data_IF_114383779554
#
_entry.id   IF_114383779554
#
_cell.length_a   1.000
_cell.length_b   1.000
_cell.length_c   1.000
_cell.angle_alpha   90.00
_cell.angle_beta   90.00
_cell.angle_gamma   90.00
#
_symmetry.space_group_name_H-M   'P 1'
#
loop_
_entity.id
_entity.type
_entity.pdbx_description
1 polymer ?
#
# COMPACT_ATOMS: atom_id res chain seq x y z
N UNK A 1 10.89 15.59 10.17
CA UNK A 1 11.51 14.89 11.10
C UNK A 1 12.09 13.52 10.58
N UNK A 2 13.58 13.28 10.19
CA UNK A 2 13.91 12.37 9.61
C UNK A 2 13.49 11.03 10.19
N UNK A 3 13.06 9.87 9.23
CA UNK A 3 12.60 8.57 9.77
C UNK A 3 13.39 7.64 8.93
N UNK A 4 13.53 6.67 9.81
CA UNK A 4 14.07 5.14 9.54
C UNK A 4 13.45 4.34 9.84
N UNK A 5 13.46 3.02 8.57
CA UNK A 5 12.82 1.87 8.86
C UNK A 5 13.57 1.01 9.74
N UNK A 6 13.38 -0.13 10.53
CA UNK A 6 14.53 -0.96 11.47
C UNK A 6 13.45 -2.01 11.48
N UNK A 7 14.12 -2.97 12.19
CA UNK A 7 13.88 -4.05 12.72
C UNK A 7 12.96 -3.83 14.35
N UNK A 8 12.46 -4.72 14.90
CA UNK A 8 11.58 -4.19 15.73
C UNK A 8 12.64 -4.24 17.39
N UNK A 9 13.95 -5.18 16.72
CA UNK A 9 14.53 -5.15 18.40
C UNK A 9 15.55 -4.18 17.93
N UNK A 10 15.55 -3.23 17.30
CA UNK A 10 16.20 -1.91 17.37
C UNK A 10 15.67 -0.64 18.22
N UNK A 11 13.96 -1.00 18.60
CA UNK A 11 13.42 0.18 19.21
C UNK A 11 13.57 -0.34 20.71
N UNK A 12 13.82 -1.10 20.62
CA UNK A 12 14.01 -1.56 22.14
C UNK A 12 15.73 -1.43 22.76
N UNK A 13 16.78 -0.92 22.02
CA UNK A 13 17.83 -0.89 22.63
C UNK A 13 18.07 0.57 22.95
N UNK A 14 19.20 1.01 24.29
CA UNK A 14 19.84 2.45 24.75
C UNK A 14 20.23 3.13 23.11
N UNK A 15 20.81 2.02 22.47
CA UNK A 15 21.90 2.71 21.03
C UNK A 15 20.70 1.91 20.13
N UNK A 16 20.83 2.31 18.84
CA UNK A 16 19.35 2.02 18.11
C UNK A 16 20.66 1.11 17.09
N UNK A 17 21.02 -0.06 16.64
CA UNK A 17 21.44 -0.68 15.81
C UNK A 17 20.94 -1.00 14.46
N UNK A 18 21.43 -0.04 13.51
CA UNK A 18 20.75 0.35 11.79
C UNK A 18 21.01 -0.78 11.10
N UNK A 19 20.28 -1.12 10.63
CA UNK A 19 20.05 -2.05 9.09
C UNK A 19 20.86 -1.13 8.15
N UNK A 20 21.79 -2.05 7.40
CA UNK A 20 22.61 -1.52 6.49
C UNK A 20 22.50 -0.10 5.79
N UNK A 21 20.85 -0.04 5.20
CA UNK A 21 19.93 0.88 4.48
C UNK A 21 19.62 1.69 4.58
N UNK A 22 19.56 1.69 6.62
CA UNK A 22 18.96 2.63 7.13
C UNK A 22 20.22 3.51 7.87
N UNK A 23 21.31 2.80 7.96
CA UNK A 23 22.54 3.36 8.21
C UNK A 23 23.40 4.76 7.20
N UNK A 24 22.87 3.70 5.92
CA UNK A 24 23.27 4.56 4.62
C UNK A 24 22.69 5.74 4.47
N UNK A 25 21.14 5.40 4.73
CA UNK A 25 20.09 6.64 4.74
C UNK A 25 20.49 8.01 5.76
N UNK A 26 20.97 7.44 6.66
CA UNK A 26 21.11 8.35 8.01
C UNK A 26 22.71 9.05 7.55
N UNK A 27 23.56 8.39 6.98
CA UNK A 27 24.79 9.56 5.98
C UNK A 27 24.48 10.69 5.87
N UNK A 28 23.39 10.30 4.35
CA UNK A 28 23.10 11.21 3.09
C UNK A 28 21.75 12.24 3.98
N UNK A 29 21.42 11.73 5.30
CA UNK A 29 20.64 12.96 5.98
C UNK A 29 21.70 13.81 6.60
N UNK A 30 22.54 13.58 6.68
CA UNK A 30 24.01 14.78 7.61
C UNK A 30 23.22 15.01 8.76
N UNK A 31 22.25 14.28 9.84
CA UNK A 31 21.79 15.00 10.92
C UNK A 31 22.82 15.67 11.55
N UNK A 32 21.98 16.96 12.73
CA UNK A 32 23.03 17.60 13.36
C UNK A 32 23.15 16.62 14.61
N UNK A 33 23.92 17.35 15.46
CA UNK A 33 24.26 16.64 16.83
C UNK A 33 23.00 17.15 17.64
N UNK A 34 22.69 16.13 18.36
CA UNK A 34 21.24 16.20 19.05
C UNK A 34 19.67 16.15 18.61
N UNK A 35 19.45 16.15 17.05
CA UNK A 35 18.80 16.06 16.33
C UNK A 35 18.15 14.61 16.54
N UNK A 36 16.87 14.57 16.48
CA UNK A 36 16.38 13.91 16.44
C UNK A 36 15.60 13.27 15.34
N UNK A 37 15.90 11.33 15.54
CA UNK A 37 15.54 10.92 14.05
C UNK A 37 14.56 9.53 14.60
N UNK A 38 13.53 9.78 13.86
CA UNK A 38 12.46 8.62 14.93
C UNK A 38 12.62 7.07 13.99
N UNK A 39 12.72 6.74 14.61
CA UNK A 39 13.44 5.03 13.98
C UNK A 39 11.54 4.18 14.20
N UNK A 40 11.03 3.39 13.14
CA UNK A 40 9.81 2.86 13.18
C UNK A 40 9.78 1.33 12.32
N UNK A 41 9.24 0.60 13.45
CA UNK A 41 8.95 -0.66 12.47
C UNK A 41 8.33 -1.70 11.22
N UNK A 42 7.02 -0.62 11.26
CA UNK A 42 6.50 -1.01 9.94
C UNK A 42 4.90 -1.72 10.96
N UNK A 43 5.25 -2.17 12.23
CA UNK A 43 4.02 -2.54 12.57
C UNK A 43 3.61 -2.13 13.66
N UNK A 44 3.98 -0.69 13.55
CA UNK A 44 2.54 0.56 14.47
C UNK A 44 3.61 0.66 15.68
N UNK A 45 4.91 0.39 15.34
CA UNK A 45 5.77 1.09 16.88
C UNK A 45 6.66 1.94 16.38
N UNK A 46 7.07 3.41 17.14
CA UNK A 46 7.93 4.01 16.46
C UNK A 46 8.72 4.70 18.09
N UNK A 47 9.90 5.01 18.07
CA UNK A 47 10.67 5.34 18.78
C UNK A 47 11.48 6.25 17.85
N UNK A 48 12.02 7.34 19.27
CA UNK A 48 12.77 8.46 18.92
C UNK A 48 14.00 8.45 19.67
N UNK A 49 15.07 8.68 18.79
CA UNK A 49 16.34 8.99 19.29
C UNK A 49 17.39 10.43 18.98
N UNK A 50 18.67 10.94 19.87
CA UNK A 50 19.37 11.62 19.09
C UNK A 50 20.39 11.47 18.68
N UNK A 51 21.07 11.72 18.07
CA UNK A 51 22.07 11.50 16.89
C UNK A 51 23.32 12.00 18.08
N UNK A 52 24.11 11.25 17.82
CA UNK A 52 25.18 11.23 18.67
C UNK A 52 26.55 11.24 17.62
N UNK A 53 26.85 13.16 16.96
CA UNK A 53 28.09 13.22 16.11
C UNK A 53 29.32 12.58 16.51
N UNK A 54 29.55 12.70 18.05
CA UNK A 54 31.17 12.24 18.54
C UNK A 54 31.07 10.88 18.28
N UNK A 55 30.17 9.88 18.53
CA UNK A 55 30.32 8.31 18.62
C UNK A 55 29.42 7.88 17.19
N UNK A 56 28.79 8.34 16.44
CA UNK A 56 28.42 8.28 15.13
C UNK A 56 27.12 6.52 15.18
N UNK A 57 25.97 7.15 16.48
CA UNK A 57 24.98 6.56 16.42
C UNK A 57 24.14 7.21 17.13
N UNK A 58 22.85 6.76 16.81
CA UNK A 58 21.42 6.87 17.75
C UNK A 58 21.81 6.27 19.11
N UNK A 59 21.66 7.15 19.83
CA UNK A 59 21.66 7.42 21.50
C UNK A 59 20.58 8.22 21.87
N UNK A 60 20.12 7.71 23.74
CA UNK A 60 19.47 8.83 23.97
C UNK A 60 17.48 8.53 24.02
N UNK A 61 17.42 7.21 23.80
CA UNK A 61 15.75 7.57 23.50
C UNK A 61 14.68 7.77 24.11
N UNK A 62 14.18 8.30 23.39
CA UNK A 62 12.46 8.62 24.17
C UNK A 62 12.17 7.42 24.07
N UNK A 63 10.62 7.86 24.90
CA UNK A 63 9.82 6.57 25.45
C UNK A 63 9.02 5.93 23.75
N UNK A 64 8.99 4.44 23.86
CA UNK A 64 8.54 3.92 22.83
C UNK A 64 7.03 4.42 22.31
N UNK A 65 6.81 4.65 21.61
CA UNK A 65 5.09 4.90 21.24
C UNK A 65 4.31 3.92 20.42
N UNK A 66 3.56 2.88 20.79
CA UNK A 66 2.79 2.49 20.18
C UNK A 66 1.42 2.89 19.54
N UNK A 67 0.91 2.39 17.92
CA UNK A 67 0.20 2.81 17.36
C UNK A 67 -0.99 1.95 18.03
N UNK A 68 -2.23 2.83 18.56
CA UNK A 68 -3.55 2.01 19.46
C UNK A 68 -4.41 1.40 18.28
N UNK A 69 -4.63 1.87 17.66
CA UNK A 69 -5.61 1.34 16.46
C UNK A 69 -4.85 1.29 14.91
N UNK A 70 -4.85 -0.06 14.42
CA UNK A 70 -4.44 -0.57 13.31
C UNK A 70 -5.30 0.23 11.80
N UNK A 71 -4.95 0.88 11.14
CA UNK A 71 -5.93 1.27 9.84
C UNK A 71 -6.92 -0.17 9.71
N UNK A 72 -8.23 0.17 9.40
CA UNK A 72 -8.57 -0.40 8.59
C UNK A 72 -8.39 -1.23 7.49
N UNK A 73 -8.19 -2.36 7.61
CA UNK A 73 -7.83 -3.59 6.43
C UNK A 73 -8.22 -2.96 5.02
N UNK A 74 -7.81 -2.27 3.95
CA UNK A 74 -7.50 -2.13 2.54
C UNK A 74 -6.94 -2.85 1.79
N UNK A 75 -6.96 -3.50 1.13
CA UNK A 75 -6.05 -4.51 -0.31
C UNK A 75 -6.65 -3.66 -1.59
N UNK A 76 -5.64 -3.55 -2.21
CA UNK A 76 -5.23 -2.96 -3.62
C UNK A 76 -5.33 -4.38 -4.36
N UNK A 77 -6.23 -4.39 -5.45
CA UNK A 77 -6.25 -5.65 -6.19
C UNK A 77 -5.66 -4.49 -7.76
N UNK A 78 -4.83 -4.50 -8.32
CA UNK A 78 -4.30 -3.37 -9.31
C UNK A 78 -3.35 -4.15 -10.08
N UNK A 79 -4.11 -4.24 -11.78
CA UNK A 79 -3.27 -4.57 -12.83
C UNK A 79 -1.81 -3.60 -13.49
N UNK A 80 -0.92 -4.00 -13.67
CA UNK A 80 0.63 -3.45 -13.14
C UNK A 80 0.65 -2.44 -14.45
N UNK A 81 0.81 -1.54 -14.00
CA UNK A 81 1.12 -0.38 -15.53
C UNK A 81 2.61 -0.50 -15.79
N UNK A 82 2.61 0.67 -16.83
CA UNK A 82 3.99 0.49 -17.34
C UNK A 82 4.91 1.43 -16.60
N UNK A 83 5.81 1.64 -15.97
CA UNK A 83 6.83 1.85 -15.72
C UNK A 83 6.48 3.18 -14.10
N UNK A 84 6.68 4.26 -14.32
CA UNK A 84 6.88 5.42 -13.42
C UNK A 84 5.17 5.42 -12.65
N UNK A 85 4.30 4.75 -13.43
CA UNK A 85 2.75 5.33 -13.42
C UNK A 85 2.02 4.03 -11.89
N UNK A 86 3.32 2.42 -12.45
CA UNK A 86 2.93 2.06 -11.05
C UNK A 86 3.62 1.72 -10.15
N UNK A 87 4.52 2.38 -9.97
CA UNK A 87 5.65 3.47 -8.68
C UNK A 87 4.74 4.06 -7.82
N UNK A 88 4.27 5.08 -8.85
CA UNK A 88 3.25 6.04 -8.44
C UNK A 88 2.17 5.54 -7.49
N UNK A 89 1.57 4.64 -8.04
CA UNK A 89 0.13 3.78 -7.67
C UNK A 89 1.00 2.90 -6.38
N UNK A 90 2.32 2.13 -5.98
CA UNK A 90 2.41 2.04 -4.81
C UNK A 90 2.60 3.41 -3.69
N UNK A 91 2.86 4.16 -4.22
CA UNK A 91 3.47 5.30 -3.34
C UNK A 91 2.07 5.80 -2.87
N UNK A 92 1.07 6.25 -3.88
CA UNK A 92 -0.32 6.81 -3.09
C UNK A 92 -0.81 6.16 -2.57
N UNK A 93 -0.78 4.75 -2.82
CA UNK A 93 -2.17 3.21 -1.72
C UNK A 93 -1.16 3.27 -0.53
N UNK A 94 0.28 3.13 -0.64
CA UNK A 94 0.99 3.87 0.78
C UNK A 94 -0.11 4.91 1.34
N UNK A 95 0.66 6.05 1.06
CA UNK A 95 0.19 7.28 1.75
C UNK A 95 -0.94 7.23 2.30
N UNK A 96 -2.72 6.30 1.24
CA UNK A 96 -4.28 6.25 1.97
C UNK A 96 -3.59 5.30 2.31
N UNK A 97 -3.17 4.49 3.26
CA UNK A 97 -3.02 3.32 4.50
C UNK A 97 -3.48 1.86 3.90
N UNK A 98 -3.24 2.00 2.78
CA UNK A 98 -3.41 0.49 2.50
C UNK A 98 -2.86 -0.62 3.08
N UNK A 99 -3.48 -1.94 3.43
CA UNK A 99 -2.42 -2.88 4.04
C UNK A 99 -2.24 -3.99 3.49
N UNK A 100 -2.47 -3.73 2.11
CA UNK A 100 -2.35 -5.04 1.41
C UNK A 100 -2.25 -4.64 -0.27
N UNK A 101 -1.05 -4.93 -0.97
CA UNK A 101 -1.07 -4.79 -2.26
C UNK A 101 -0.58 -5.64 -3.41
N UNK A 102 -1.65 -6.00 -4.45
CA UNK A 102 -1.65 -7.36 -4.86
C UNK A 102 -1.48 -6.85 -6.77
N UNK A 103 -0.43 -7.23 -6.94
CA UNK A 103 0.02 -6.64 -8.38
C UNK A 103 -0.14 -7.64 -9.58
N UNK A 104 -1.27 -7.57 -9.89
CA UNK A 104 -2.15 -7.74 -10.89
C UNK A 104 -1.69 -8.49 -12.73
N UNK A 105 -1.51 -9.60 -13.02
CA UNK A 105 -1.43 -9.31 -14.65
C UNK A 105 -2.37 -10.51 -15.11
N UNK A 106 -3.13 -9.47 -15.98
CA UNK A 106 -4.46 -9.70 -16.89
C UNK A 106 -4.39 -9.89 -18.21
N UNK A 107 -5.51 -10.35 -18.71
CA UNK A 107 -5.03 -10.66 -20.66
C UNK A 107 -4.53 -9.19 -20.84
N UNK A 108 -5.17 -8.01 -20.81
CA UNK A 108 -5.12 -7.07 -21.68
C UNK A 108 -4.26 -6.46 -20.90
N UNK A 109 -2.61 -6.85 -20.11
CA UNK A 109 -2.31 -5.59 -19.43
C UNK A 109 -1.31 -5.58 -20.25
N UNK A 110 -0.42 -4.57 -20.37
CA UNK A 110 0.72 -3.76 -21.04
C UNK A 110 2.43 -4.76 -20.38
N UNK A 111 1.73 -4.78 -19.44
CA UNK A 111 3.27 -5.61 -18.73
C UNK A 111 3.19 -6.97 -18.89
N UNK A 112 3.99 -7.12 -19.09
CA UNK A 112 4.35 -8.95 -19.44
C UNK A 112 5.46 -8.91 -18.27
N UNK A 113 5.44 -10.16 -17.12
CA UNK A 113 6.27 -10.79 -16.12
C UNK A 113 7.00 -11.96 -16.19
N UNK A 114 7.71 -12.51 -16.61
CA UNK A 114 8.02 -13.90 -16.70
C UNK A 114 7.92 -14.26 -15.30
N UNK A 115 7.95 -15.74 -14.27
CA UNK A 115 8.15 -15.99 -13.29
C UNK A 115 9.52 -15.24 -12.43
N UNK A 116 10.42 -15.60 -13.46
CA UNK A 116 12.04 -15.10 -12.47
C UNK A 116 12.32 -14.09 -12.70
N UNK A 117 11.11 -12.85 -12.96
CA UNK A 117 10.89 -11.74 -12.85
C UNK A 117 10.53 -11.20 -11.53
N UNK A 118 9.53 -12.10 -11.41
CA UNK A 118 8.32 -11.27 -9.91
C UNK A 118 8.81 -11.19 -9.23
N UNK A 119 9.68 -12.02 -8.47
CA UNK A 119 10.39 -11.54 -7.15
C UNK A 119 11.52 -10.52 -7.39
N UNK A 120 12.50 -10.16 -8.29
CA UNK A 120 12.81 -9.21 -7.82
C UNK A 120 12.30 -7.72 -7.88
N UNK A 121 10.76 -8.01 -9.20
CA UNK A 121 10.18 -6.60 -9.34
C UNK A 121 9.62 -6.53 -7.81
N UNK A 122 8.90 -7.06 -7.14
CA UNK A 122 8.13 -7.24 -6.15
C UNK A 122 9.50 -6.57 -4.80
N UNK A 123 10.45 -6.91 -5.01
CA UNK A 123 11.34 -6.21 -3.84
C UNK A 123 11.99 -4.68 -4.29
N UNK A 124 11.58 -5.04 -5.47
CA UNK A 124 11.58 -3.22 -5.65
C UNK A 124 10.27 -2.18 -5.27
N UNK A 125 9.24 -2.68 -5.09
CA UNK A 125 7.87 -2.41 -5.14
C UNK A 125 7.71 -2.28 -3.66
N UNK A 126 8.78 -3.20 -2.91
CA UNK A 126 8.60 -3.06 -1.51
C UNK A 126 9.51 -1.54 -0.71
N UNK A 127 10.48 -1.79 -1.65
CA UNK A 127 11.31 -0.36 -1.29
C UNK A 127 10.19 0.82 -1.63
N UNK A 128 10.31 0.59 -2.81
CA UNK A 128 8.97 2.05 -2.81
C UNK A 128 7.74 2.00 -2.05
N UNK A 129 7.61 1.65 -1.30
CA UNK A 129 6.52 1.21 0.05
C UNK A 129 7.48 1.93 1.00
N UNK A 130 8.02 1.03 1.28
CA UNK A 130 9.03 1.81 2.69
C UNK A 130 9.53 3.14 2.35
N UNK A 131 10.05 4.05 0.92
CA UNK A 131 10.13 5.17 0.75
C UNK A 131 9.11 5.84 1.28
N UNK A 132 7.97 5.67 0.19
CA UNK A 132 6.34 5.91 0.41
C UNK A 132 6.27 5.87 2.28
N UNK A 133 6.07 4.99 3.07
CA UNK A 133 6.26 5.28 4.68
C UNK A 133 6.66 6.23 5.50
N UNK A 134 7.93 6.05 5.17
CA UNK A 134 8.91 6.87 5.33
C UNK A 134 8.35 8.62 4.87
N UNK A 135 7.97 8.87 4.45
CA UNK A 135 7.41 10.42 3.55
C UNK A 135 6.40 10.29 3.99
N UNK A 136 5.17 9.88 4.36
CA UNK A 136 3.85 9.84 4.52
C UNK A 136 3.84 10.01 6.16
N UNK A 137 4.67 9.96 6.90
CA UNK A 137 4.53 9.08 8.57
C UNK A 137 3.40 7.68 9.18
N UNK A 138 3.83 7.14 7.80
CA UNK A 138 2.48 5.90 8.05
C UNK A 138 3.90 5.11 8.88
N UNK A 139 2.67 4.28 9.74
CA UNK A 139 3.95 3.83 10.97
C UNK A 139 3.03 1.89 10.84
N UNK A 140 2.99 1.49 9.85
CA UNK A 140 2.22 0.48 9.39
C UNK A 140 2.23 0.33 8.06
N UNK A 141 3.42 -0.83 7.71
CA UNK A 141 3.66 -0.92 5.98
C UNK A 141 2.67 -2.19 5.31
N UNK A 142 2.77 -1.34 4.56
CA UNK A 142 1.95 -2.93 3.77
C UNK A 142 1.97 -3.71 3.12
N UNK A 143 1.54 -5.26 3.37
CA UNK A 143 2.37 -6.38 2.51
C UNK A 143 2.06 -5.89 1.07
N UNK A 144 3.23 -6.12 0.08
CA UNK A 144 3.10 -6.04 -1.11
C UNK A 144 3.69 -7.49 -1.65
N UNK A 145 2.58 -7.97 -2.27
CA UNK A 145 2.67 -9.58 -3.27
C UNK A 145 3.86 -9.55 -4.35
N UNK A 146 4.04 -10.39 -4.76
CA UNK A 146 4.33 -10.69 -5.79
C UNK A 146 3.38 -10.62 -7.00
N UNK A 147 3.92 -10.13 -8.66
CA UNK A 147 2.61 -10.29 -9.14
C UNK A 147 2.06 -11.18 -9.31
N UNK A 148 0.86 -11.48 -9.45
CA UNK A 148 0.27 -12.78 -9.73
C UNK A 148 -0.73 -12.52 -11.02
N UNK A 149 -0.96 -13.78 -11.17
CA UNK A 149 -1.96 -13.94 -12.65
C UNK A 149 -3.34 -13.95 -11.99
N UNK A 150 -4.62 -13.01 -13.13
CA UNK A 150 -5.87 -12.77 -13.12
C UNK A 150 -6.51 -14.07 -11.91
N UNK A 151 -6.31 -14.95 -12.31
CA UNK A 151 -7.14 -16.46 -11.60
C UNK A 151 -6.69 -16.18 -10.12
N UNK A 152 -5.41 -16.38 -10.06
CA UNK A 152 -5.12 -16.21 -8.28
C UNK A 152 -5.21 -15.30 -7.80
N UNK A 153 -5.39 -13.96 -8.62
CA UNK A 153 -6.11 -12.71 -7.85
C UNK A 153 -7.56 -12.74 -7.40
N UNK A 154 -8.25 -13.59 -8.44
CA UNK A 154 -9.51 -13.65 -8.26
C UNK A 154 -9.92 -14.28 -6.76
N UNK A 155 -8.62 -15.33 -6.40
CA UNK A 155 -8.70 -16.39 -5.14
C UNK A 155 -8.22 -15.71 -4.12
N UNK A 156 -7.60 -15.16 -4.45
CA UNK A 156 -7.14 -13.25 -3.21
C UNK A 156 -8.39 -12.87 -3.16
N UNK A 157 -9.03 -12.54 -3.89
CA UNK A 157 -10.45 -12.02 -3.67
C UNK A 157 -11.38 -12.32 -2.46
N UNK A 158 -11.49 -13.50 -1.85
CA UNK A 158 -11.80 -14.32 -1.04
C UNK A 158 -11.26 -13.87 0.68
N UNK A 159 -10.46 -13.40 0.64
CA UNK A 159 -9.35 -13.21 1.65
C UNK A 159 -10.21 -11.54 2.23
N UNK A 160 -11.05 -10.77 1.79
CA UNK A 160 -11.42 -9.81 1.78
C UNK A 160 -13.06 -10.26 2.04
N UNK A 161 -13.35 -8.93 3.24
CA UNK A 161 -14.87 -9.33 3.63
C UNK A 161 -16.03 -8.63 2.56
N UNK A 162 -15.57 -7.85 1.62
CA UNK A 162 -15.97 -7.33 0.61
C UNK A 162 -14.96 -6.60 -0.66
N UNK A 163 -15.10 -6.72 -1.66
CA UNK A 163 -14.21 -6.22 -2.99
C UNK A 163 -15.29 -5.63 -3.66
N UNK A 164 -14.81 -4.02 -4.13
CA UNK A 164 -15.35 -3.12 -5.27
C UNK A 164 -14.52 -3.12 -6.44
N UNK A 165 -14.87 -3.77 -7.73
CA UNK A 165 -13.92 -4.02 -9.10
C UNK A 165 -15.03 -2.26 -10.15
N UNK A 166 -13.80 -1.38 -10.11
CA UNK A 166 -14.23 -0.28 -11.23
C UNK A 166 -14.62 -1.09 -12.09
N UNK A 167 -15.58 -1.04 -13.24
CA UNK A 167 -16.52 -1.43 -14.21
C UNK A 167 -16.81 -0.85 -15.23
N UNK A 168 -16.82 -1.00 -16.17
CA UNK A 168 -17.48 -0.09 -17.42
C UNK A 168 -18.60 -0.71 -17.80
N UNK A 169 -19.37 -0.85 -17.07
CA UNK A 169 -20.55 -1.64 -17.53
C UNK A 169 -21.91 -0.75 -18.38
N UNK A 170 -23.07 -0.97 -18.79
CA UNK A 170 -24.38 -0.60 -19.27
C UNK A 170 -25.37 -1.55 -18.86
N UNK A 171 -26.60 -0.59 -17.89
CA UNK A 171 -26.24 0.02 -17.55
C UNK A 171 -25.30 0.28 -16.77
N UNK A 172 -24.38 1.78 -16.31
CA UNK A 172 -23.61 1.91 -15.35
C UNK A 172 -23.83 1.58 -13.97
N UNK A 173 -23.09 0.63 -13.52
CA UNK A 173 -23.01 0.56 -12.21
C UNK A 173 -23.43 1.59 -11.00
N UNK A 174 -23.77 1.22 -9.49
CA UNK A 174 -23.70 2.03 -8.64
C UNK A 174 -22.25 2.75 -8.28
N UNK A 175 -22.53 4.16 -7.97
CA UNK A 175 -21.30 5.33 -7.48
C UNK A 175 -20.63 4.12 -6.15
N UNK A 176 -19.12 3.97 -6.26
CA UNK A 176 -18.46 3.43 -5.52
C UNK A 176 -18.94 3.57 -3.84
N UNK A 177 -18.96 5.31 -3.68
CA UNK A 177 -19.00 5.44 -2.45
C UNK A 177 -20.39 4.94 -1.77
N UNK A 178 -21.68 4.78 -2.68
CA UNK A 178 -22.63 4.78 -2.32
C UNK A 178 -22.97 2.96 -2.24
N UNK A 179 -21.82 2.03 -2.48
CA UNK A 179 -21.76 0.84 -2.49
C UNK A 179 -21.65 0.53 -1.37
N UNK A 180 -20.11 0.82 -0.69
CA UNK A 180 -18.97 1.09 0.44
C UNK A 180 -20.30 1.28 1.37
N UNK A 181 -20.75 2.37 1.16
CA UNK A 181 -21.58 2.80 2.58
C UNK A 181 -22.52 1.53 2.72
N UNK A 182 -23.23 1.09 2.09
CA UNK A 182 -23.95 -0.44 2.29
C UNK A 182 -23.61 -1.25 2.74
N UNK A 183 -21.95 -1.32 2.85
CA UNK A 183 -21.38 -2.86 3.55
C UNK A 183 -20.77 -2.47 4.51
N UNK A 184 -20.15 -1.66 4.59
CA UNK A 184 -18.99 -1.47 5.42
C UNK A 184 -19.63 -1.60 7.08
N UNK A 185 -21.10 -1.47 7.41
CA UNK A 185 -21.59 -1.99 8.83
C UNK A 185 -21.32 -3.31 9.13
N UNK A 186 -21.11 -4.02 8.10
CA UNK A 186 -21.18 -5.96 8.25
C UNK A 186 -19.79 -6.78 7.86
N UNK A 187 -18.69 -5.52 7.38
CA UNK A 187 -17.23 -6.10 6.36
C UNK A 187 -16.86 -5.46 7.74
N UNK A 188 -15.23 -6.45 7.72
CA UNK A 188 -14.23 -6.43 8.71
C UNK A 188 -12.83 -6.13 7.56
N UNK A 189 -12.91 -5.99 6.34
CA UNK A 189 -12.08 -5.19 5.50
C UNK A 189 -12.55 -5.14 4.19
N UNK A 190 -11.66 -4.56 3.32
CA UNK A 190 -12.06 -4.20 1.80
C UNK A 190 -11.80 -4.19 1.21
N UNK A 191 -11.60 -4.38 -0.34
CA UNK A 191 -10.95 -4.39 -1.39
C UNK A 191 -11.22 -3.75 -2.66
N UNK A 192 -10.10 -3.12 -3.37
CA UNK A 192 -10.79 -2.36 -4.45
C UNK A 192 -9.93 -2.92 -6.15
N UNK A 193 -11.08 -3.83 -6.57
CA UNK A 193 -10.02 -4.20 -7.98
C UNK A 193 -9.77 -3.25 -9.30
N UNK A 194 -8.71 -3.00 -9.47
CA UNK A 194 -8.84 -1.84 -10.67
C UNK A 194 -8.21 -2.48 -12.16
N UNK A 195 -8.66 -2.71 -13.09
CA UNK A 195 -8.02 -3.03 -14.63
C UNK A 195 -6.80 -2.73 -15.24
N UNK A 196 -6.88 -2.87 -15.87
CA UNK A 196 -5.47 -3.00 -16.95
C UNK A 196 -5.97 -1.24 -17.89
N UNK A 197 -5.36 -0.83 -18.72
CA UNK A 197 -5.63 0.28 -19.70
C UNK A 197 -6.48 0.20 -20.32
N UNK A 198 -6.21 -1.12 -20.89
CA UNK A 198 -7.21 -1.72 -22.39
C UNK A 198 -8.26 -2.37 -21.92
N UNK A 199 -9.12 -2.57 -20.29
CA UNK A 199 -10.26 -2.67 -19.50
C UNK A 199 -9.43 -4.66 -19.25
N UNK A 200 -10.50 -4.92 -18.85
CA UNK A 200 -11.01 -6.54 -18.92
C UNK A 200 -10.97 -7.23 -20.11
N UNK A 201 -10.88 -8.74 -19.93
CA UNK A 201 -11.95 -9.10 -21.29
C UNK A 201 -13.18 -9.46 -20.74
N UNK A 202 -13.87 -9.77 -21.43
CA UNK A 202 -15.37 -10.20 -21.54
C UNK A 202 -15.19 -11.32 -19.95
N UNK A 203 -14.55 -12.59 -20.64
CA UNK A 203 -14.49 -14.01 -19.43
C UNK A 203 -13.86 -13.07 -18.10
N UNK A 204 -13.32 -12.02 -17.90
CA UNK A 204 -12.25 -11.92 -16.69
C UNK A 204 -13.64 -10.89 -16.27
N UNK A 205 -13.77 -9.70 -16.72
CA UNK A 205 -15.22 -9.35 -15.93
C UNK A 205 -15.68 -9.86 -15.56
N UNK A 206 -16.41 -10.82 -16.24
CA UNK A 206 -17.91 -12.05 -15.42
C UNK A 206 -17.67 -12.71 -14.35
N UNK A 207 -15.82 -12.98 -15.13
CA UNK A 207 -15.16 -13.97 -13.21
C UNK A 207 -15.20 -13.21 -11.63
N UNK A 208 -14.89 -12.00 -12.37
CA UNK A 208 -14.99 -11.02 -11.19
C UNK A 208 -15.73 -10.42 -10.44
N UNK A 209 -16.82 -9.98 -11.42
CA UNK A 209 -18.10 -9.39 -11.12
C UNK A 209 -18.85 -10.67 -10.21
N UNK A 210 -18.76 -12.01 -10.49
CA UNK A 210 -19.22 -13.10 -9.35
C UNK A 210 -18.58 -13.24 -7.87
N UNK A 211 -17.71 -12.22 -8.21
CA UNK A 211 -16.66 -12.10 -6.15
C UNK A 211 -16.80 -10.61 -5.88
N UNK A 212 -16.40 -9.82 -6.80
CA UNK A 212 -16.33 -8.11 -6.40
C UNK A 212 -18.06 -7.19 -6.74
N UNK A 213 -18.09 -6.02 -6.42
CA UNK A 213 -19.05 -5.68 -6.61
C UNK A 213 -18.95 -4.66 -7.74
N UNK A 214 -19.66 -4.29 -8.82
CA UNK A 214 -18.78 -3.76 -9.70
C UNK A 214 -19.52 -1.93 -9.27
N UNK A 215 -18.93 -1.44 -9.93
CA UNK A 215 -18.98 0.34 -8.95
C UNK A 215 -18.72 1.33 -10.60
N UNK A 216 -19.14 2.22 -10.59
CA UNK A 216 -18.38 3.44 -10.75
C UNK A 216 -17.86 4.50 -10.13
N UNK A 217 -16.87 4.61 -11.12
CA UNK A 217 -15.70 5.86 -10.29
C UNK A 217 -16.43 7.20 -10.90
N UNK A 218 -17.52 7.55 -11.57
CA UNK A 218 -17.61 9.11 -11.98
C UNK A 218 -18.14 8.62 -13.46
N UNK A 219 -18.53 9.91 -14.00
CA UNK A 219 -19.00 10.26 -15.26
C UNK A 219 -17.67 9.69 -16.60
N UNK A 220 -16.47 9.79 -16.08
CA UNK A 220 -15.56 10.25 -16.76
C UNK A 220 -14.54 8.61 -16.85
N UNK A 221 -13.92 8.10 -18.05
CA UNK A 221 -12.61 7.20 -17.68
C UNK A 221 -11.75 7.51 -16.81
N UNK A 222 -11.19 7.09 -16.38
CA UNK A 222 -9.88 7.11 -15.37
C UNK A 222 -9.12 6.20 -15.46
N UNK A 223 -7.81 6.87 -15.82
CA UNK A 223 -6.60 5.73 -15.59
C UNK A 223 -6.47 4.92 -14.72
N UNK A 224 -5.82 4.09 -15.38
CA UNK A 224 -5.49 2.87 -13.91
C UNK A 224 -5.29 3.47 -13.04
N UNK A 225 -4.25 4.54 -12.93
CA UNK A 225 -3.42 4.51 -11.86
C UNK A 225 -4.44 5.80 -11.17
N UNK A 226 -5.23 6.88 -11.67
CA UNK A 226 -6.17 7.50 -11.53
C UNK A 226 -7.81 6.93 -10.85
N UNK A 227 -7.69 6.01 -11.59
CA UNK A 227 -8.86 5.09 -11.04
C UNK A 227 -8.69 3.91 -9.13
N UNK A 228 -7.33 3.49 -9.52
CA UNK A 228 -6.55 3.12 -7.84
C UNK A 228 -7.02 4.30 -6.96
N UNK A 229 -6.10 5.31 -7.11
CA UNK A 229 -6.21 6.48 -6.17
C UNK A 229 -7.39 7.08 -5.92
N UNK A 230 -8.13 7.59 -6.62
CA UNK A 230 -9.62 7.65 -6.62
C UNK A 230 -10.13 6.77 -5.76
N UNK A 231 -10.29 5.36 -6.07
CA UNK A 231 -10.87 4.08 -5.50
C UNK A 231 -10.66 3.86 -3.81
N UNK A 232 -9.33 4.31 -3.76
CA UNK A 232 -8.93 3.38 -2.18
C UNK A 232 -9.14 4.77 -1.46
N UNK A 233 -9.08 6.39 -1.97
CA UNK A 233 -9.31 7.50 -1.30
C UNK A 233 -10.67 7.47 -1.26
N UNK A 234 -12.17 6.98 -1.49
CA UNK A 234 -13.19 6.94 -1.46
C UNK A 234 -13.15 5.80 0.21
N UNK A 235 -12.59 4.27 -0.48
CA UNK A 235 -12.29 3.93 0.52
C UNK A 235 -12.35 3.67 2.22
N UNK A 236 -10.64 4.21 1.85
CA UNK A 236 -9.89 5.44 3.04
C UNK A 236 -10.65 6.16 3.43
N UNK A 237 -11.43 7.38 3.06
CA UNK A 237 -12.51 8.35 3.77
C UNK A 237 -14.06 7.92 4.57
N UNK A 238 -14.87 6.94 3.71
CA UNK A 238 -15.54 5.68 4.23
C UNK A 238 -15.58 4.98 5.32
N UNK A 239 -14.01 4.67 5.62
CA UNK A 239 -13.70 3.73 6.40
C UNK A 239 -13.27 4.41 8.50
N UNK A 240 -12.82 5.93 7.79
CA UNK A 240 -12.33 6.89 8.88
C UNK A 240 -13.72 6.92 9.45
N UNK A 241 -14.88 7.31 8.81
CA UNK A 241 -16.02 7.61 9.73
C UNK A 241 -17.15 6.69 10.47
N UNK A 242 -16.75 5.32 10.78
CA UNK A 242 -16.93 4.02 10.89
C UNK A 242 -15.91 4.03 12.33
#
# INVERSE_FOLDING_TARGET
>A
MHRLLVHAEALEREVADLPRDAARHLKVLRPKLGEEIELFDGCGRTRRYRWNAARGVLDAPLPLVCATVRPFPLTLFACVTKGSRWDWTIEKAVELGVARIVPVISDRCIVRLAPGERTAKAERWRRIAEDAARQSDAVWLPEVLEAVDFPVALDLVKTCGRVFAGALTHPPPPPLLAAVSRELPAVRSLGLFVGPEGDFTPAELAALLERAVPTSFGPTILRAETAAVFGLSVLAAACARS
#
